data_IF_923759383776
#
_entry.id   IF_923759383776
#
_cell.length_a   1.000
_cell.length_b   1.000
_cell.length_c   1.000
_cell.angle_alpha   90.00
_cell.angle_beta   90.00
_cell.angle_gamma   90.00
#
_symmetry.space_group_name_H-M   'P 1'
#
loop_
_entity.id
_entity.type
_entity.pdbx_description
1 polymer ?
#
# COMPACT_ATOMS: atom_id res chain seq x y z
N UNK A 1 -0.99 12.67 6.11
CA UNK A 1 0.32 13.05 7.43
C UNK A 1 -0.07 12.52 9.07
N UNK A 2 -0.77 13.34 9.07
CA UNK A 2 -1.42 12.83 11.12
C UNK A 2 -1.21 12.15 11.35
N UNK A 3 -1.80 10.81 10.74
CA UNK A 3 -1.49 9.55 11.25
C UNK A 3 0.00 9.17 11.51
N UNK A 4 0.73 9.51 10.20
CA UNK A 4 1.89 8.61 10.29
C UNK A 4 2.88 9.61 11.70
N UNK A 5 2.86 11.11 11.28
CA UNK A 5 2.88 11.41 12.84
C UNK A 5 2.39 10.96 14.00
N UNK A 6 1.13 10.54 14.08
CA UNK A 6 0.90 9.88 15.63
C UNK A 6 1.69 8.69 15.88
N UNK A 7 1.32 7.86 14.40
CA UNK A 7 2.48 6.48 14.98
C UNK A 7 3.44 6.58 15.54
N UNK A 8 4.22 7.83 14.77
CA UNK A 8 5.84 7.45 15.08
C UNK A 8 5.74 8.20 16.48
N UNK A 9 5.30 8.97 16.86
CA UNK A 9 5.06 9.14 18.75
C UNK A 9 4.17 8.55 19.58
N UNK A 10 3.26 7.62 18.95
CA UNK A 10 3.05 6.64 19.95
C UNK A 10 3.18 5.12 19.87
N UNK A 11 3.70 4.86 18.60
CA UNK A 11 3.84 2.98 17.98
C UNK A 11 5.10 2.73 17.69
N UNK A 12 6.38 3.48 18.67
CA UNK A 12 7.66 3.10 18.59
C UNK A 12 8.10 1.49 18.83
N UNK A 13 7.44 0.48 19.24
CA UNK A 13 7.25 -0.61 19.68
C UNK A 13 6.76 -1.68 18.37
N UNK A 14 5.54 -1.18 17.76
CA UNK A 14 5.43 -1.78 16.43
C UNK A 14 6.01 -2.11 15.13
N UNK A 15 6.88 -2.86 14.81
CA UNK A 15 7.52 -3.12 13.37
C UNK A 15 6.83 -2.81 12.37
N UNK A 16 5.53 -3.27 12.51
CA UNK A 16 4.32 -2.97 10.75
C UNK A 16 3.43 -1.93 11.47
N UNK A 17 3.02 -1.38 10.30
CA UNK A 17 1.77 -0.32 10.59
C UNK A 17 1.13 -0.28 9.38
N UNK A 18 -0.03 -0.77 9.65
CA UNK A 18 -1.30 -0.72 8.35
C UNK A 18 -1.89 0.69 8.41
N UNK A 19 -1.98 1.17 7.50
CA UNK A 19 -2.57 2.16 6.87
C UNK A 19 -4.53 1.69 5.98
N UNK A 20 -5.33 1.87 6.54
CA UNK A 20 -6.28 1.59 5.52
C UNK A 20 -7.74 2.46 5.84
N UNK A 21 -8.56 2.47 4.50
CA UNK A 21 -9.49 3.00 4.54
C UNK A 21 -10.90 1.99 5.53
N UNK A 22 -11.86 3.04 5.41
CA UNK A 22 -12.77 2.29 6.13
C UNK A 22 -13.91 1.41 5.63
N UNK A 23 -13.70 0.93 4.32
CA UNK A 23 -14.24 0.03 3.82
C UNK A 23 -13.57 -0.99 2.77
N UNK A 24 -12.36 -1.09 3.85
CA UNK A 24 -11.75 -2.39 3.23
C UNK A 24 -12.19 -3.69 4.05
N UNK A 25 -12.01 -4.58 3.37
CA UNK A 25 -11.67 -6.45 4.20
C UNK A 25 -9.91 -6.04 4.30
N UNK A 26 -9.71 -6.58 5.46
CA UNK A 26 -8.01 -7.04 5.83
C UNK A 26 -8.38 -8.31 6.60
N UNK A 27 -7.61 -9.42 5.61
CA UNK A 27 -7.06 -10.64 6.41
C UNK A 27 -5.49 -10.18 6.86
N UNK A 28 -5.97 -10.71 8.73
CA UNK A 28 -5.29 -10.25 9.30
C UNK A 28 -4.24 -11.34 8.93
N UNK A 29 -4.14 -12.80 9.30
CA UNK A 29 -3.39 -13.99 9.03
C UNK A 29 -2.78 -13.64 7.61
N UNK A 30 -3.38 -13.34 6.59
CA UNK A 30 -2.30 -13.43 5.78
C UNK A 30 -1.46 -12.38 5.47
N UNK A 31 -2.01 -10.89 5.83
CA UNK A 31 -0.58 -9.79 6.39
C UNK A 31 0.14 -10.35 7.17
N UNK A 32 -0.03 -10.99 8.60
CA UNK A 32 0.83 -11.35 9.64
C UNK A 32 1.66 -12.41 8.64
N UNK A 33 1.19 -13.18 7.85
CA UNK A 33 1.77 -14.12 6.77
C UNK A 33 3.15 -13.37 6.10
N UNK A 34 2.53 -12.64 5.50
CA UNK A 34 3.56 -11.90 4.52
C UNK A 34 4.23 -10.54 5.29
N UNK A 35 4.00 -9.96 6.18
CA UNK A 35 5.29 -8.92 6.88
C UNK A 35 6.13 -9.41 8.12
N UNK A 36 5.63 -10.88 7.93
CA UNK A 36 6.92 -11.82 8.84
C UNK A 36 7.77 -12.55 7.58
N UNK A 37 6.99 -12.24 6.36
CA UNK A 37 8.24 -13.11 5.14
C UNK A 37 8.73 -12.23 4.17
N UNK A 38 8.77 -10.63 3.73
CA UNK A 38 8.44 -10.45 2.88
C UNK A 38 8.88 -10.41 1.26
N UNK A 39 10.03 -11.23 1.74
CA UNK A 39 11.07 -11.76 0.67
C UNK A 39 10.55 -13.29 -0.28
N UNK A 40 9.92 -13.90 0.94
CA UNK A 40 9.56 -15.28 0.11
C UNK A 40 7.81 -15.67 -0.34
N UNK A 41 7.13 -14.06 -0.01
CA UNK A 41 5.88 -13.81 -0.54
C UNK A 41 5.60 -14.08 -1.94
N UNK A 42 6.39 -13.79 -2.53
CA UNK A 42 6.59 -13.58 -3.85
C UNK A 42 6.09 -14.73 -4.99
N UNK A 43 5.07 -14.98 -5.57
CA UNK A 43 5.26 -15.83 -6.53
C UNK A 43 5.84 -16.03 -7.83
N UNK A 44 6.88 -16.73 -8.09
CA UNK A 44 7.41 -16.65 -9.32
C UNK A 44 7.08 -15.18 -10.20
N UNK A 45 8.29 -14.27 -10.36
CA UNK A 45 8.16 -13.29 -11.83
C UNK A 45 8.78 -14.40 -12.61
N UNK A 46 8.55 -14.80 -13.68
CA UNK A 46 8.53 -15.08 -14.90
C UNK A 46 10.39 -14.99 -14.72
N UNK A 47 10.76 -15.89 -15.15
CA UNK A 47 12.35 -15.79 -15.47
C UNK A 47 13.35 -15.57 -16.43
N UNK A 48 12.18 -14.87 -17.09
CA UNK A 48 12.47 -13.97 -18.61
C UNK A 48 12.52 -12.53 -18.44
N UNK A 49 11.99 -12.15 -17.05
CA UNK A 49 11.99 -10.75 -16.79
C UNK A 49 13.46 -10.27 -16.49
N UNK A 50 14.46 -10.14 -17.23
CA UNK A 50 15.34 -9.41 -16.89
C UNK A 50 16.88 -9.51 -15.64
N UNK A 51 17.60 -9.88 -16.37
CA UNK A 51 18.92 -9.55 -15.28
C UNK A 51 18.68 -8.62 -14.96
N UNK A 52 18.64 -7.75 -13.63
CA UNK A 52 19.49 -6.93 -12.80
C UNK A 52 19.51 -7.76 -12.00
N UNK A 53 21.13 -8.36 -11.25
CA UNK A 53 21.81 -8.33 -10.09
C UNK A 53 21.09 -7.10 -9.17
N UNK A 54 20.31 -7.68 -8.23
CA UNK A 54 19.86 -6.88 -7.23
C UNK A 54 19.95 -7.98 -6.43
N UNK A 55 21.13 -8.02 -5.64
CA UNK A 55 21.28 -8.71 -4.56
C UNK A 55 20.59 -8.37 -3.32
N UNK A 56 19.42 -7.87 -3.69
CA UNK A 56 18.19 -6.89 -2.51
C UNK A 56 17.99 -7.72 -1.80
N UNK A 57 19.14 -7.71 -0.88
CA UNK A 57 18.88 -8.09 0.77
C UNK A 57 17.37 -7.26 1.15
N UNK A 58 16.35 -7.65 1.80
CA UNK A 58 15.30 -6.57 2.33
C UNK A 58 16.34 -6.10 3.67
N UNK A 59 16.32 -4.47 3.08
CA UNK A 59 16.95 -3.43 3.49
C UNK A 59 15.92 -3.03 4.99
N UNK A 60 15.38 -3.80 5.67
CA UNK A 60 14.45 -3.69 6.30
C UNK A 60 13.24 -2.52 6.11
N UNK A 61 13.48 -1.87 4.77
CA UNK A 61 12.35 -0.15 4.42
C UNK A 61 11.31 -1.01 3.55
N UNK A 62 10.24 -1.57 4.41
CA UNK A 62 9.33 -1.76 3.68
C UNK A 62 8.10 -1.03 3.38
N UNK A 63 7.71 -0.61 2.40
CA UNK A 63 6.77 0.01 1.79
C UNK A 63 5.76 -0.59 0.68
N UNK A 64 4.58 -1.29 0.83
CA UNK A 64 4.06 -1.74 0.04
C UNK A 64 2.39 -2.33 0.37
N UNK A 65 1.73 -2.47 -1.00
CA UNK A 65 0.37 -3.12 -0.97
C UNK A 65 -0.18 -2.93 -2.36
N UNK A 66 -0.94 -2.50 -3.39
CA UNK A 66 -1.65 -2.43 -4.60
C UNK A 66 -0.64 -1.09 -5.19
N UNK A 67 0.37 -1.37 -6.03
CA UNK A 67 1.32 -0.18 -6.49
C UNK A 67 0.91 -0.12 -7.95
N UNK A 68 0.91 0.96 -8.11
CA UNK A 68 1.11 1.95 -9.33
C UNK A 68 2.11 2.16 -9.87
N UNK A 69 2.89 1.68 -10.78
CA UNK A 69 4.21 2.09 -11.17
C UNK A 69 4.70 2.84 -12.48
N UNK A 70 3.52 3.02 -13.16
CA UNK A 70 3.45 4.67 -14.00
C UNK A 70 2.23 4.92 -13.82
N UNK A 71 1.59 6.26 -13.44
CA UNK A 71 0.32 6.81 -12.87
C UNK A 71 0.61 8.93 -13.33
N UNK A 72 0.26 8.67 -14.37
CA UNK A 72 0.12 10.10 -15.25
C UNK A 72 -1.37 11.10 -14.71
N UNK A 73 -0.39 12.18 -14.00
CA UNK A 73 -1.76 13.07 -13.43
C UNK A 73 -2.71 13.23 -14.93
N UNK A 74 -4.26 13.10 -14.13
CA UNK A 74 -5.14 13.46 -15.47
C UNK A 74 -5.12 15.53 -15.41
N UNK A 75 -5.39 15.44 -16.54
CA UNK A 75 -4.99 17.07 -16.53
C UNK A 75 -6.48 17.31 -17.63
N UNK A 76 -8.05 16.58 -17.38
CA UNK A 76 -9.09 16.77 -17.94
C UNK A 76 -10.09 17.68 -16.67
N UNK A 77 -10.13 18.70 -16.70
CA UNK A 77 -10.54 19.50 -15.55
C UNK A 77 -12.21 19.21 -15.06
N UNK A 78 -12.39 18.15 -15.82
CA UNK A 78 -13.85 18.09 -15.23
C UNK A 78 -13.89 16.65 -14.61
N UNK A 79 -12.13 15.91 -14.48
CA UNK A 79 -11.92 15.19 -13.13
C UNK A 79 -12.40 15.49 -11.88
N UNK A 80 -12.34 14.86 -11.07
CA UNK A 80 -12.59 15.13 -9.81
C UNK A 80 -11.20 15.01 -8.77
N UNK A 81 -10.28 13.93 -10.10
CA UNK A 81 -8.81 14.00 -9.84
C UNK A 81 -7.88 14.79 -10.97
N UNK A 82 -8.67 15.98 -11.37
CA UNK A 82 -7.72 17.21 -12.05
C UNK A 82 -6.63 17.75 -11.46
N UNK A 83 -5.58 17.59 -11.77
CA UNK A 83 -4.33 18.02 -11.51
C UNK A 83 -3.46 18.93 -12.89
N UNK A 84 -3.68 20.12 -12.13
CA UNK A 84 -2.67 21.49 -12.73
C UNK A 84 -1.35 20.88 -13.52
N UNK A 85 -0.44 21.96 -14.52
CA UNK A 85 0.47 21.52 -14.69
C UNK A 85 1.77 22.34 -13.31
N UNK A 86 1.02 23.67 -12.97
CA UNK A 86 1.29 24.44 -12.28
C UNK A 86 1.41 24.11 -10.96
N UNK A 87 0.28 23.14 -10.38
CA UNK A 87 0.40 22.23 -9.48
C UNK A 87 1.58 20.72 -9.31
N UNK A 88 1.36 20.51 -10.44
CA UNK A 88 2.62 19.28 -10.78
C UNK A 88 3.01 19.16 -12.17
N UNK A 89 3.94 19.80 -12.44
CA UNK A 89 4.96 20.01 -14.06
C UNK A 89 5.20 18.40 -14.81
N UNK A 90 5.50 17.69 -14.03
CA UNK A 90 5.70 16.36 -14.55
C UNK A 90 4.73 15.91 -15.24
N UNK A 91 5.07 14.71 -16.13
CA UNK A 91 4.16 13.89 -17.00
C UNK A 91 3.83 12.73 -16.31
N UNK A 92 4.74 12.09 -15.49
CA UNK A 92 4.23 11.50 -14.77
C UNK A 92 4.31 10.96 -13.08
N UNK A 93 3.65 10.63 -12.18
CA UNK A 93 3.78 10.65 -10.98
C UNK A 93 5.16 9.07 -10.49
N UNK A 94 5.95 9.60 -9.02
CA UNK A 94 6.54 8.44 -8.94
C UNK A 94 5.69 7.09 -8.64
N UNK A 95 6.45 6.20 -8.47
CA UNK A 95 5.51 5.01 -8.62
C UNK A 95 4.94 5.03 -7.07
N UNK A 96 4.04 4.78 -6.53
CA UNK A 96 3.10 4.61 -5.48
C UNK A 96 2.70 3.84 -5.25
N UNK A 97 2.04 3.22 -4.02
CA UNK A 97 0.80 2.31 -3.51
C UNK A 97 -0.36 3.15 -2.85
N UNK A 98 -1.31 2.32 -4.40
CA UNK A 98 -2.15 3.38 -3.63
C UNK A 98 -3.21 3.24 -2.43
N UNK A 99 -4.18 4.72 -2.00
CA UNK A 99 -4.59 5.05 -1.22
C UNK A 99 -5.77 3.63 -0.88
N UNK A 100 -6.10 3.74 0.40
CA UNK A 100 -6.81 2.78 0.92
C UNK A 100 -6.64 1.24 1.64
N UNK A 101 -5.01 0.48 1.38
CA UNK A 101 -4.56 -0.22 1.92
C UNK A 101 -3.00 -0.14 1.55
N UNK A 102 -1.99 -0.03 2.52
CA UNK A 102 -0.78 0.00 2.22
C UNK A 102 -0.18 -0.23 4.05
N UNK A 103 1.05 -0.46 3.75
CA UNK A 103 2.34 -0.62 4.85
C UNK A 103 3.53 -0.83 4.94
N UNK A 104 3.62 -0.04 6.15
CA UNK A 104 4.89 0.39 6.33
C UNK A 104 5.88 -0.37 7.75
N UNK A 105 7.24 -0.28 7.48
CA UNK A 105 7.85 -1.02 8.24
C UNK A 105 7.81 0.42 9.56
N UNK A 106 8.74 -0.07 10.52
CA UNK A 106 8.95 1.43 11.51
C UNK A 106 9.52 2.22 11.17
N UNK A 107 10.57 1.20 10.67
CA UNK A 107 12.13 2.37 10.09
C UNK A 107 11.57 3.20 8.63
N UNK A 108 10.57 2.39 7.94
CA UNK A 108 10.07 3.48 6.61
C UNK A 108 9.14 4.73 6.98
N UNK A 109 8.38 4.23 8.24
CA UNK A 109 7.47 5.20 9.08
C UNK A 109 8.23 6.32 9.42
N UNK A 110 9.00 6.26 9.97
CA UNK A 110 10.31 7.80 10.50
C UNK A 110 10.77 8.06 9.60
N UNK A 111 11.29 7.33 8.85
CA UNK A 111 12.19 8.00 6.95
C UNK A 111 11.10 8.61 6.70
N UNK A 112 9.95 8.43 6.36
CA UNK A 112 8.95 9.06 5.76
C UNK A 112 8.19 10.41 6.49
N UNK A 113 8.15 10.34 7.80
CA UNK A 113 7.70 11.42 8.61
C UNK A 113 8.84 12.67 8.78
N UNK A 114 10.15 12.22 8.96
CA UNK A 114 11.54 13.21 8.66
C UNK A 114 11.50 13.89 7.59
N UNK A 115 11.36 13.13 6.38
CA UNK A 115 11.06 13.41 4.89
C UNK A 115 10.18 14.36 5.02
N UNK A 116 8.80 14.09 5.05
CA UNK A 116 7.89 14.92 4.87
C UNK A 116 8.21 16.27 5.38
N UNK A 117 8.76 16.62 6.31
CA UNK A 117 9.14 18.25 6.83
C UNK A 117 9.62 18.84 5.98
N UNK A 118 10.30 18.07 5.47
CA UNK A 118 10.81 19.00 4.06
C UNK A 118 10.18 19.03 2.93
N UNK A 119 9.27 18.08 2.64
CA UNK A 119 9.03 18.21 1.14
C UNK A 119 7.50 18.70 1.09
N UNK A 120 7.29 19.18 0.02
CA UNK A 120 6.05 20.73 0.15
C UNK A 120 4.47 19.15 -0.29
N UNK A 121 3.73 19.37 0.76
CA UNK A 121 2.49 18.69 0.34
C UNK A 121 1.73 18.68 -0.80
N UNK A 122 1.17 17.40 -0.92
CA UNK A 122 0.36 17.31 -2.18
C UNK A 122 -0.76 16.49 -1.93
N UNK A 123 -1.85 17.22 -2.45
CA UNK A 123 -3.14 16.69 -2.12
C UNK A 123 -3.43 15.68 -2.05
N UNK A 124 -3.22 14.91 -2.97
CA UNK A 124 -3.10 13.39 -2.93
C UNK A 124 -2.40 12.68 -2.15
N UNK A 125 -2.98 12.02 -0.70
CA UNK A 125 -2.00 11.44 -0.13
C UNK A 125 -1.33 10.11 -0.47
N UNK A 126 -1.85 8.96 -0.91
CA UNK A 126 -1.32 8.06 -1.98
C UNK A 126 0.15 9.00 -2.96
N UNK A 127 -0.13 9.74 -3.72
CA UNK A 127 0.77 10.31 -4.48
C UNK A 127 1.71 11.16 -3.61
N UNK A 128 1.27 11.68 -2.72
CA UNK A 128 2.72 12.53 -1.77
C UNK A 128 3.37 11.48 -0.91
N UNK A 129 2.79 10.32 -0.69
CA UNK A 129 3.27 9.06 -0.16
C UNK A 129 4.19 8.47 -1.06
N UNK A 130 4.30 8.31 -2.12
CA UNK A 130 4.97 7.93 -3.50
C UNK A 130 6.07 9.42 -3.69
N UNK A 131 6.03 10.22 -3.46
CA UNK A 131 6.58 11.52 -3.51
C UNK A 131 7.88 11.30 -2.64
N UNK A 132 7.59 11.15 -1.17
CA UNK A 132 8.43 10.62 -0.15
C UNK A 132 9.27 9.78 -0.14
N UNK A 133 8.46 8.70 -1.09
CA UNK A 133 9.32 7.05 -1.11
C UNK A 133 10.46 7.52 -2.39
N UNK A 134 9.92 8.02 -3.40
CA UNK A 134 11.10 8.25 -4.11
C UNK A 134 12.28 9.56 -3.93
N UNK A 135 11.77 10.48 -2.97
CA UNK A 135 12.66 11.49 -2.27
C UNK A 135 13.93 10.79 -1.04
N UNK A 136 13.53 9.48 -0.75
CA UNK A 136 14.43 8.93 0.51
C UNK A 136 14.69 7.52 -0.17
N UNK A 137 14.61 7.19 -1.43
CA UNK A 137 15.26 6.14 -2.15
C UNK A 137 14.34 4.93 -1.44
N UNK A 138 13.19 4.94 -0.83
CA UNK A 138 11.92 3.71 -0.50
C UNK A 138 11.56 3.02 -1.94
N UNK A 139 11.94 1.75 -1.86
CA UNK A 139 11.08 1.35 -3.32
C UNK A 139 10.01 0.65 -2.79
N UNK A 140 8.96 1.23 -3.19
CA UNK A 140 7.72 0.72 -3.51
C UNK A 140 7.18 -0.57 -3.84
N UNK A 141 7.09 -1.67 -3.12
CA UNK A 141 6.78 -3.32 -3.59
C UNK A 141 4.93 -3.79 -3.26
N UNK A 142 4.80 -3.81 -4.87
CA UNK A 142 3.43 -4.38 -5.16
C UNK A 142 3.25 -5.83 -4.26
N UNK A 143 2.28 -5.89 -3.95
CA UNK A 143 1.86 -7.14 -3.56
C UNK A 143 0.33 -7.70 -4.21
N UNK A 144 0.12 -8.81 -5.37
CA UNK A 144 -1.36 -8.91 -5.75
C UNK A 144 -2.02 -8.85 -4.49
N UNK A 145 -2.29 -9.68 -3.40
CA UNK A 145 -2.92 -9.70 -3.05
C UNK A 145 -3.62 -8.47 -2.07
N UNK A 146 -3.48 -7.44 -2.53
CA UNK A 146 -3.95 -6.04 -1.94
C UNK A 146 -4.97 -5.82 -3.41
N UNK A 147 -6.29 -5.21 -3.06
CA UNK A 147 -7.12 -5.21 -4.58
C UNK A 147 -7.34 -3.97 -3.75
N UNK A 148 -7.54 -2.80 -5.17
CA UNK A 148 -7.57 -1.72 -4.54
C UNK A 148 -9.04 -1.37 -5.19
N UNK A 149 -9.76 -2.52 -5.47
CA UNK A 149 -11.48 -2.99 -6.06
C UNK A 149 -12.21 -3.38 -5.58
N UNK A 150 -13.40 -3.65 -5.49
CA UNK A 150 -14.19 -5.47 -5.28
C UNK A 150 -13.74 -6.04 -5.52
N UNK A 151 -13.28 -7.01 -5.10
CA UNK A 151 -13.92 -8.34 -5.48
C UNK A 151 -15.21 -9.05 -5.33
N UNK A 152 -15.82 -9.72 -5.80
CA UNK A 152 -17.02 -9.95 -5.86
C UNK A 152 -16.69 -11.38 -4.79
N UNK A 153 -17.53 -11.31 -3.59
CA UNK A 153 -16.88 -12.29 -2.26
C UNK A 153 -17.17 -13.97 -3.16
N UNK A 154 -16.56 -14.52 -2.36
CA UNK A 154 -16.67 -15.94 -2.78
C UNK A 154 -15.80 -16.86 -1.87
N UNK A 155 -15.55 -17.84 -1.15
CA UNK A 155 -14.34 -18.44 0.11
C UNK A 155 -13.32 -18.30 -0.74
N UNK A 156 -13.08 -19.19 -1.80
CA UNK A 156 -11.93 -19.66 -2.64
C UNK A 156 -11.39 -18.11 -3.01
N UNK A 157 -12.09 -16.69 -3.52
CA UNK A 157 -11.27 -16.13 -4.11
C UNK A 157 -10.43 -15.56 -3.00
N UNK A 158 -10.93 -15.53 -2.11
CA UNK A 158 -10.62 -14.28 -0.36
C UNK A 158 -9.41 -15.18 0.19
N UNK A 159 -9.45 -16.58 -0.17
CA UNK A 159 -8.27 -17.65 0.51
C UNK A 159 -6.80 -16.81 0.45
N UNK A 160 -6.53 -16.16 -0.34
CA UNK A 160 -4.73 -15.16 0.10
C UNK A 160 -5.30 -13.89 -0.24
N UNK A 161 -6.11 -13.49 -0.04
CA UNK A 161 -6.53 -12.05 -0.13
C UNK A 161 -5.56 -11.27 0.82
N UNK A 162 -5.32 -10.58 1.10
CA UNK A 162 -4.56 -9.52 2.34
C UNK A 162 -5.56 -8.53 2.31
N UNK A 163 -6.09 -7.58 1.15
CA UNK A 163 -6.79 -6.37 1.39
C UNK A 163 -7.97 -6.34 0.10
N UNK A 164 -8.93 -6.34 0.34
CA UNK A 164 -10.23 -5.59 -0.81
C UNK A 164 -10.72 -4.63 -0.46
N UNK A 165 -10.65 -3.55 -1.45
CA UNK A 165 -12.12 -2.28 -1.37
C UNK A 165 -12.95 -3.23 -1.43
N UNK A 166 -14.34 -1.96 -1.21
CA UNK A 166 -15.43 -2.05 -1.30
C UNK A 166 -16.56 -2.92 -0.60
N UNK A 167 -16.20 -2.60 0.83
CA UNK A 167 -16.60 -3.38 1.77
C UNK A 167 -17.05 -2.36 2.88
N UNK A 168 -18.14 -1.23 1.99
CA UNK A 168 -18.59 0.08 3.08
C UNK A 168 -19.80 -0.20 3.19
N UNK A 169 -20.97 -1.45 3.42
CA UNK A 169 -22.12 -1.97 3.81
C UNK A 169 -21.10 -3.51 5.37
N UNK A 170 -20.95 -2.35 6.44
CA UNK A 170 -20.62 -3.48 7.36
C UNK A 170 -20.88 -4.57 7.59
N UNK A 171 -22.63 -5.18 7.39
CA UNK A 171 -22.86 -6.32 7.46
C UNK A 171 -22.12 -7.41 6.27
N UNK A 172 -21.93 -6.59 5.13
CA UNK A 172 -20.79 -7.55 4.25
C UNK A 172 -19.65 -8.18 3.87
N UNK A 173 -19.05 -6.88 5.32
CA UNK A 173 -18.03 -7.02 5.88
C UNK A 173 -17.22 -7.98 6.90
N UNK A 174 -18.48 -7.78 7.91
CA UNK A 174 -18.93 -8.73 8.60
C UNK A 174 -18.81 -10.40 8.73
N UNK A 175 -20.08 -10.74 7.40
CA UNK A 175 -20.35 -11.95 7.10
C UNK A 175 -19.02 -12.60 5.87
N UNK A 176 -18.58 -11.53 5.25
CA UNK A 176 -17.02 -11.71 4.83
C UNK A 176 -16.00 -12.64 5.81
N UNK A 177 -15.63 -11.83 6.50
CA UNK A 177 -14.91 -11.76 7.75
C UNK A 177 -15.24 -13.02 8.15
N UNK A 178 -16.13 -13.37 8.80
CA UNK A 178 -16.83 -14.85 10.14
C UNK A 178 -16.39 -15.86 8.77
N UNK A 179 -17.36 -15.89 7.86
CA UNK A 179 -16.74 -17.32 6.47
C UNK A 179 -15.15 -17.34 6.76
N UNK A 180 -14.47 -16.25 6.62
CA UNK A 180 -12.83 -16.26 5.63
C UNK A 180 -12.13 -17.27 7.14
N UNK A 181 -12.47 -16.43 8.13
CA UNK A 181 -12.19 -16.54 10.21
C UNK A 181 -12.53 -18.32 9.95
N UNK A 182 -13.77 -18.78 10.20
CA UNK A 182 -14.15 -20.13 9.99
C UNK A 182 -13.64 -21.32 8.89
N UNK A 183 -12.74 -20.55 7.79
CA UNK A 183 -12.15 -21.65 6.89
C UNK A 183 -10.86 -21.17 7.06
N UNK A 184 -10.74 -19.95 8.06
CA UNK A 184 -8.88 -20.28 8.58
C UNK A 184 -8.03 -19.07 7.49
N UNK A 185 -8.95 -18.29 6.94
CA UNK A 185 -7.74 -17.37 5.97
C UNK A 185 -8.31 -15.65 6.35
N UNK A 186 -8.55 -15.73 8.08
CA UNK A 186 -8.85 -14.50 8.06
C UNK A 186 -8.02 -14.94 9.58
#
# INVERSE_FOLDING_TARGET
>A
MVAIKWSVAYCSGAQFILFVDDDYYISIKNLLKYVRNPLNSWPMIDSNAIDMESNTRFDGRLYTGYLFPKSPPLRHKTSKWFVSLEEYPYSLYPPYITAGAFVLSNTSLIDMYFGSLYTKHFRFDDIYVGILAKKLSIIPRHNPNFYFWSLSYSASAFEDVIASHGFGDPKNLLIAWNQQKSLGFA
#
